data_IF_969349704471
#
_entry.id   IF_969349704471
#
_cell.length_a   1.000
_cell.length_b   1.000
_cell.length_c   1.000
_cell.angle_alpha   90.00
_cell.angle_beta   90.00
_cell.angle_gamma   90.00
#
_symmetry.space_group_name_H-M   'P 1'
#
loop_
_entity.id
_entity.type
_entity.pdbx_description
1 polymer ?
#
# COMPACT_ATOMS: atom_id res chain seq x y z
N UNK A 1 -11.28 15.48 7.67
CA UNK A 1 -11.40 13.89 7.36
C UNK A 1 -9.93 12.93 8.13
N UNK A 2 -10.17 12.31 8.95
CA UNK A 2 -8.85 11.77 9.52
C UNK A 2 -7.75 10.94 8.70
N UNK A 3 -6.39 11.11 9.75
CA UNK A 3 -4.88 11.22 8.61
C UNK A 3 -5.08 9.72 7.86
N UNK A 4 -5.46 9.42 9.35
CA UNK A 4 -5.78 7.61 9.40
C UNK A 4 -6.71 7.15 8.24
N UNK A 5 -8.22 8.05 8.24
CA UNK A 5 -8.72 7.65 6.75
C UNK A 5 -8.35 7.98 5.38
N UNK A 6 -7.47 9.09 5.61
CA UNK A 6 -6.60 9.34 4.43
C UNK A 6 -6.02 8.21 3.68
N UNK A 7 -4.78 8.02 4.50
CA UNK A 7 -4.50 6.91 4.38
C UNK A 7 -5.05 5.41 3.66
N UNK A 8 -5.93 4.65 4.93
CA UNK A 8 -6.62 3.84 4.16
C UNK A 8 -7.68 4.09 3.03
N UNK A 9 -7.91 5.17 2.45
CA UNK A 9 -8.49 5.25 1.36
C UNK A 9 -7.55 5.03 0.06
N UNK A 10 -6.59 5.81 0.27
CA UNK A 10 -5.32 5.67 -1.02
C UNK A 10 -5.14 4.45 -0.91
N UNK A 11 -5.01 2.97 0.18
CA UNK A 11 -4.74 2.03 0.42
C UNK A 11 -5.57 0.98 -0.52
N UNK A 12 -7.02 1.13 0.05
CA UNK A 12 -8.21 0.35 -0.51
C UNK A 12 -7.88 0.90 -2.52
N UNK A 13 -8.04 2.38 -2.70
CA UNK A 13 -7.58 2.87 -4.21
C UNK A 13 -6.93 1.99 -4.66
N UNK A 14 -5.81 1.89 -4.12
CA UNK A 14 -4.58 0.74 -5.35
C UNK A 14 -4.67 -0.68 -4.96
N UNK A 15 -5.89 -1.18 -4.42
CA UNK A 15 -6.70 -2.53 -4.40
C UNK A 15 -5.97 -3.45 -3.15
N UNK A 16 -5.32 -2.83 -2.31
CA UNK A 16 -4.68 -3.81 -1.28
C UNK A 16 -5.55 -3.35 0.00
N UNK A 17 -5.78 -4.69 0.83
CA UNK A 17 -6.40 -4.67 1.59
C UNK A 17 -5.83 -4.26 2.98
N UNK A 18 -6.11 -3.39 3.53
CA UNK A 18 -6.21 -2.44 4.84
C UNK A 18 -7.33 -2.52 5.92
N UNK A 19 -6.84 -1.83 6.95
CA UNK A 19 -7.55 -2.03 8.22
C UNK A 19 -7.11 -0.86 8.87
N UNK A 20 -7.40 0.38 9.79
CA UNK A 20 -7.25 1.49 11.12
C UNK A 20 -7.35 0.71 12.01
N UNK A 21 -6.31 0.22 12.71
CA UNK A 21 -6.40 -0.06 14.15
C UNK A 21 -5.60 0.99 15.19
N UNK A 22 -6.64 1.49 16.09
CA UNK A 22 -5.99 2.29 17.29
C UNK A 22 -5.38 4.23 16.38
N UNK A 23 -4.30 3.54 16.37
CA UNK A 23 -3.17 4.93 16.23
C UNK A 23 -2.95 4.90 14.71
N UNK A 24 -3.19 3.62 14.03
CA UNK A 24 -1.88 3.92 12.67
C UNK A 24 -3.03 2.65 11.72
N UNK A 25 -2.86 2.60 10.27
CA UNK A 25 -3.17 1.24 8.96
C UNK A 25 -2.10 0.18 9.51
N UNK A 26 -3.38 -0.67 9.26
CA UNK A 26 -2.11 -2.36 9.02
C UNK A 26 -2.32 -2.63 7.41
N UNK A 27 -1.37 -2.66 6.62
CA UNK A 27 -1.47 -2.38 5.70
C UNK A 27 -1.30 -4.23 5.32
N UNK A 28 -2.31 -5.04 4.28
CA UNK A 28 -1.56 -6.73 4.37
C UNK A 28 -1.11 -6.65 3.16
N UNK A 29 0.11 -7.73 2.58
CA UNK A 29 0.62 -7.71 1.79
C UNK A 29 0.98 -9.12 1.20
N UNK A 30 0.50 -9.83 0.46
CA UNK A 30 0.32 -11.06 -0.04
C UNK A 30 1.80 -11.25 -1.35
N UNK A 31 2.70 -11.69 -0.98
CA UNK A 31 3.78 -12.01 -2.17
C UNK A 31 3.71 -13.23 -2.92
N UNK A 32 3.51 -13.78 -3.99
CA UNK A 32 3.18 -14.76 -4.86
C UNK A 32 4.86 -15.12 -5.28
N UNK A 33 5.87 -15.76 -5.23
CA UNK A 33 7.17 -15.86 -5.77
C UNK A 33 7.17 -17.56 -6.52
N UNK A 34 7.51 -17.35 -8.00
CA UNK A 34 8.16 -18.80 -8.21
C UNK A 34 9.58 -19.04 -7.95
N UNK A 35 9.70 -20.04 -7.36
CA UNK A 35 10.91 -20.47 -7.06
C UNK A 35 11.76 -21.30 -8.17
N UNK A 36 13.27 -21.59 -8.06
CA UNK A 36 13.77 -22.05 -9.64
C UNK A 36 13.48 -23.69 -9.62
N UNK A 37 12.87 -23.86 -8.78
CA UNK A 37 12.00 -25.76 -9.26
C UNK A 37 10.98 -25.69 -9.67
N UNK A 38 10.58 -24.42 -9.95
CA UNK A 38 8.83 -23.89 -10.13
C UNK A 38 7.32 -24.09 -9.12
N UNK A 39 8.21 -24.66 -7.83
CA UNK A 39 7.39 -24.14 -6.52
C UNK A 39 6.93 -22.35 -7.00
N UNK A 40 5.32 -22.78 -6.34
CA UNK A 40 4.80 -21.37 -5.62
C UNK A 40 4.90 -20.78 -4.43
N UNK A 41 5.44 -19.71 -3.74
CA UNK A 41 5.96 -19.59 -2.94
C UNK A 41 4.84 -18.05 -2.19
N UNK A 42 4.10 -18.37 -1.16
CA UNK A 42 3.53 -17.55 -0.78
C UNK A 42 3.94 -17.08 0.44
N UNK A 43 4.38 -15.47 0.53
CA UNK A 43 4.58 -14.71 1.90
C UNK A 43 3.56 -13.32 1.85
N UNK A 44 3.17 -13.75 3.41
CA UNK A 44 2.27 -12.92 3.75
C UNK A 44 2.85 -12.03 4.78
N UNK A 45 2.81 -10.29 4.78
CA UNK A 45 3.13 -9.68 6.23
C UNK A 45 2.07 -8.54 6.46
N UNK A 46 2.13 -8.17 7.27
CA UNK A 46 1.58 -6.91 7.75
C UNK A 46 2.55 -5.87 7.88
N UNK A 47 2.01 -4.79 7.86
CA UNK A 47 2.80 -3.49 7.55
C UNK A 47 2.02 -2.66 7.94
N UNK A 48 2.68 -1.70 9.52
CA UNK A 48 1.76 -0.54 10.74
C UNK A 48 2.06 0.66 10.07
N UNK A 49 1.71 1.57 8.98
CA UNK A 49 1.62 2.93 8.76
C UNK A 49 0.87 3.91 9.88
N UNK A 50 1.56 5.14 9.88
CA UNK A 50 1.06 6.38 10.58
C UNK A 50 0.98 7.31 9.80
N UNK A 51 1.67 7.14 8.61
CA UNK A 51 2.04 8.24 7.76
C UNK A 51 1.50 8.11 6.06
N UNK A 52 1.35 9.09 5.38
CA UNK A 52 1.16 8.55 3.85
C UNK A 52 2.56 8.24 3.18
N UNK A 53 3.94 8.94 3.53
CA UNK A 53 5.13 8.18 2.76
C UNK A 53 4.80 6.97 3.29
N UNK A 54 4.66 6.35 4.79
CA UNK A 54 5.06 4.93 5.38
C UNK A 54 3.94 4.29 4.11
N UNK A 55 3.08 4.22 3.87
CA UNK A 55 2.21 3.60 3.08
C UNK A 55 2.27 3.67 1.73
N UNK A 56 2.90 4.80 1.01
CA UNK A 56 3.24 4.81 -0.42
C UNK A 56 5.36 3.91 -0.55
N UNK A 57 5.15 4.25 1.07
CA UNK A 57 6.89 3.07 0.52
C UNK A 57 6.35 1.62 0.65
N UNK A 58 5.57 1.48 1.35
CA UNK A 58 4.82 -0.04 1.39
C UNK A 58 3.99 -0.76 -0.34
N UNK A 59 3.47 0.53 -0.31
CA UNK A 59 2.54 0.14 -1.69
C UNK A 59 3.99 0.13 -2.92
N UNK A 60 4.79 1.21 -2.64
CA UNK A 60 5.79 1.04 -3.96
C UNK A 60 5.48 2.11 -5.01
N UNK A 61 4.88 2.68 -4.71
CA UNK A 61 3.83 4.10 -5.15
C UNK A 61 5.01 5.66 -4.73
N UNK A 62 5.29 6.32 -5.90
CA UNK A 62 5.52 7.16 -5.32
C UNK A 62 4.72 8.68 -5.55
N UNK A 63 4.72 9.11 -4.38
CA UNK A 63 3.24 10.26 -3.93
C UNK A 63 3.92 11.57 -3.93
N UNK A 64 5.29 11.64 -3.87
CA UNK A 64 5.55 12.73 -3.21
C UNK A 64 5.72 13.89 -4.46
N UNK A 65 5.66 13.66 -6.07
CA UNK A 65 6.10 14.56 -6.91
C UNK A 65 4.59 14.04 -7.89
N UNK A 66 4.02 14.64 -8.71
CA UNK A 66 2.98 14.35 -9.49
C UNK A 66 3.50 13.74 -11.14
N UNK A 67 4.56 12.84 -10.68
CA UNK A 67 5.07 12.17 -11.84
C UNK A 67 4.41 10.56 -12.03
N UNK A 68 3.30 10.94 -13.10
CA UNK A 68 2.46 9.91 -13.66
C UNK A 68 3.70 8.13 -14.23
N UNK A 69 3.15 7.59 -13.28
CA UNK A 69 4.30 6.21 -13.47
C UNK A 69 3.13 4.89 -13.65
N UNK A 70 3.40 4.27 -15.15
CA UNK A 70 2.56 3.80 -15.16
C UNK A 70 0.73 3.58 -14.86
N UNK A 71 -0.02 4.72 -14.87
CA UNK A 71 -1.45 4.82 -15.47
C UNK A 71 -2.16 4.53 -14.11
N UNK A 72 -1.54 4.28 -12.82
CA UNK A 72 -2.10 4.33 -11.71
C UNK A 72 -2.09 5.72 -11.42
N UNK A 73 -2.99 6.56 -11.66
CA UNK A 73 -2.98 8.23 -10.79
C UNK A 73 -3.48 8.01 -9.20
N UNK A 74 -2.22 8.05 -8.68
CA UNK A 74 -2.60 8.36 -7.59
C UNK A 74 -3.60 9.65 -6.93
N UNK A 75 -5.10 9.39 -6.65
CA UNK A 75 -6.27 9.60 -6.37
C UNK A 75 -6.23 11.06 -5.61
N UNK A 76 -5.05 11.38 -4.63
CA UNK A 76 -4.43 12.70 -3.73
C UNK A 76 -4.14 13.86 -3.78
N UNK A 77 -3.03 13.82 -5.53
CA UNK A 77 -3.01 14.73 -5.75
C UNK A 77 -4.01 15.85 -6.09
N UNK A 78 -4.09 16.65 -5.09
CA UNK A 78 -5.35 18.05 -5.60
C UNK A 78 -4.26 19.02 -5.18
#
# INVERSE_FOLDING_TARGET
MDALERIKRHVDEMGVGCVVVGDHVAIYQARITRAADGALQRSETVQRVRTMQEACGVLGCDCSEPHHLDGVQCPLIE
#
